data_IF_483101074286
#
_entry.id   IF_483101074286
#
_cell.length_a   1.000
_cell.length_b   1.000
_cell.length_c   1.000
_cell.angle_alpha   90.00
_cell.angle_beta   90.00
_cell.angle_gamma   90.00
#
_symmetry.space_group_name_H-M   'P 1'
#
loop_
_entity.id
_entity.type
_entity.pdbx_description
1 polymer ?
#
# COMPACT_ATOMS: atom_id res chain seq x y z
N UNK A 1 -18.61 -20.23 64.17
CA UNK A 1 -17.92 -21.00 62.65
C UNK A 1 -18.91 -21.14 61.35
N UNK A 2 -18.75 -19.65 60.77
CA UNK A 2 -18.84 -19.69 59.54
C UNK A 2 -18.02 -18.70 58.83
N UNK A 3 -17.08 -18.88 58.28
CA UNK A 3 -15.74 -18.31 57.67
C UNK A 3 -16.90 -17.70 56.05
N UNK A 4 -17.02 -16.51 56.31
CA UNK A 4 -17.42 -15.67 55.25
C UNK A 4 -16.33 -15.71 54.31
N UNK A 5 -16.20 -16.06 53.20
CA UNK A 5 -15.18 -16.36 51.49
C UNK A 5 -15.75 -14.88 50.96
N UNK A 6 -15.37 -13.31 51.49
CA UNK A 6 -15.44 -12.41 50.52
C UNK A 6 -14.76 -12.53 49.43
N UNK A 7 -15.11 -12.97 48.29
CA UNK A 7 -13.93 -12.44 47.28
C UNK A 7 -14.56 -11.07 46.97
N UNK A 8 -13.23 -10.32 47.04
CA UNK A 8 -13.07 -9.54 46.71
C UNK A 8 -12.57 -9.39 45.36
N UNK A 9 -13.52 -9.26 44.03
CA UNK A 9 -13.17 -9.00 42.87
C UNK A 9 -12.26 -7.36 42.89
N UNK A 10 -10.88 -7.82 42.99
CA UNK A 10 -10.53 -6.61 42.28
C UNK A 10 -11.05 -5.60 41.13
N UNK A 11 -11.38 -5.09 41.19
CA UNK A 11 -11.62 -3.77 40.43
C UNK A 11 -10.28 -3.54 39.65
N UNK A 12 -9.58 -4.37 38.86
CA UNK A 12 -8.55 -3.75 38.41
C UNK A 12 -8.81 -1.87 37.79
N UNK A 13 -7.56 -1.43 38.23
CA UNK A 13 -7.75 0.24 38.01
C UNK A 13 -7.45 0.14 36.34
N UNK A 14 -7.91 1.34 35.82
CA UNK A 14 -7.74 0.94 33.83
C UNK A 14 -6.35 1.39 34.18
N UNK A 15 -5.10 0.81 33.70
CA UNK A 15 -4.09 0.64 33.54
C UNK A 15 -4.06 2.20 33.32
N UNK A 16 -2.74 3.05 33.30
CA UNK A 16 -2.09 4.21 33.21
C UNK A 16 -2.53 3.87 31.81
N UNK A 17 -1.87 3.03 30.91
CA UNK A 17 -2.16 2.97 29.38
C UNK A 17 -3.02 3.04 28.97
N UNK A 18 -4.50 2.91 29.55
CA UNK A 18 -6.00 3.23 28.90
C UNK A 18 -6.13 4.71 28.92
N UNK A 19 -5.81 5.30 29.75
CA UNK A 19 -5.71 6.95 29.82
C UNK A 19 -5.13 7.43 29.01
N UNK A 20 -3.76 6.70 28.71
CA UNK A 20 -2.84 7.76 27.33
C UNK A 20 -3.44 7.45 26.36
N UNK A 21 -3.73 6.24 25.98
CA UNK A 21 -4.41 4.93 24.48
C UNK A 21 -5.36 6.59 24.28
N UNK A 22 -6.70 6.88 25.19
CA UNK A 22 -7.82 7.31 25.09
C UNK A 22 -7.64 8.95 24.33
N UNK A 23 -6.04 9.36 24.93
CA UNK A 23 -5.83 10.95 25.06
C UNK A 23 -4.81 10.78 23.50
N UNK A 24 -4.29 9.96 23.05
CA UNK A 24 -3.33 9.89 21.91
C UNK A 24 -4.50 9.59 20.80
N UNK A 25 -5.53 8.84 20.64
CA UNK A 25 -6.67 8.67 20.06
C UNK A 25 -7.54 10.12 19.97
N UNK A 26 -7.53 10.46 21.23
CA UNK A 26 -7.99 12.22 20.41
C UNK A 26 -7.29 12.97 19.67
N UNK A 27 -6.04 12.99 20.29
CA UNK A 27 -4.87 13.51 19.20
C UNK A 27 -4.85 13.37 17.85
N UNK A 28 -5.34 12.16 17.84
CA UNK A 28 -4.80 11.50 16.01
C UNK A 28 -5.59 12.01 15.44
N UNK A 29 -7.65 12.13 15.95
CA UNK A 29 -8.61 12.69 15.52
C UNK A 29 -8.37 14.07 15.41
N UNK A 30 -7.99 14.45 15.96
CA UNK A 30 -8.27 16.19 15.77
C UNK A 30 -7.02 16.94 14.90
N UNK A 31 -5.92 15.77 14.67
CA UNK A 31 -5.06 16.06 13.27
C UNK A 31 -5.57 16.19 12.41
N UNK A 32 -6.23 14.93 12.15
CA UNK A 32 -7.05 14.83 10.80
C UNK A 32 -8.00 15.51 10.55
N UNK A 33 -8.68 16.40 11.36
CA UNK A 33 -9.71 17.25 11.27
C UNK A 33 -9.33 18.60 10.95
N UNK A 34 -8.01 18.73 11.38
CA UNK A 34 -6.84 19.87 11.23
C UNK A 34 -6.76 19.57 9.54
N UNK A 35 -6.11 18.92 9.29
CA UNK A 35 -5.46 19.02 7.84
C UNK A 35 -6.79 18.47 7.08
N UNK A 36 -7.72 18.06 7.15
CA UNK A 36 -8.83 18.20 6.20
C UNK A 36 -9.54 19.13 6.11
N UNK A 37 -9.78 19.99 7.39
CA UNK A 37 -10.66 21.25 7.35
C UNK A 37 -12.13 20.79 8.05
N UNK A 38 -12.42 19.71 8.55
CA UNK A 38 -13.67 19.04 8.45
C UNK A 38 -13.71 17.99 9.59
N UNK A 39 -15.03 18.17 9.98
CA UNK A 39 -15.03 17.86 11.47
C UNK A 39 -15.84 16.78 11.68
N UNK A 40 -16.02 15.94 10.14
CA UNK A 40 -17.44 14.70 10.04
C UNK A 40 -16.75 14.01 9.48
N UNK A 41 -15.34 13.80 9.53
CA UNK A 41 -14.06 12.61 9.29
C UNK A 41 -14.29 12.03 10.41
N UNK A 42 -14.65 10.43 10.87
CA UNK A 42 -14.57 9.60 11.10
C UNK A 42 -12.91 9.04 11.47
N UNK A 43 -12.35 8.97 12.36
CA UNK A 43 -10.97 7.80 12.81
C UNK A 43 -11.23 7.08 13.48
N UNK A 44 -11.21 6.07 12.90
CA UNK A 44 -11.29 4.46 13.51
C UNK A 44 -10.64 3.48 13.75
N UNK A 45 -10.05 3.25 15.12
CA UNK A 45 -8.87 2.60 15.44
C UNK A 45 -9.47 1.11 15.41
N UNK A 46 -8.23 0.10 14.54
CA UNK A 46 -8.67 -1.14 14.40
C UNK A 46 -7.27 -1.79 14.63
N UNK A 47 -6.64 -3.08 15.12
CA UNK A 47 -6.68 -4.39 15.41
C UNK A 47 -5.75 -4.81 13.86
N UNK A 48 -4.46 -4.73 13.82
CA UNK A 48 -3.53 -4.89 12.68
C UNK A 48 -2.83 -3.42 12.39
N UNK A 49 -2.10 -3.47 11.47
CA UNK A 49 -0.91 -2.32 10.95
C UNK A 49 -1.04 -1.83 9.75
N UNK A 50 -2.47 -2.06 9.42
CA UNK A 50 -2.81 -1.45 8.12
C UNK A 50 -3.59 -0.09 8.62
N UNK A 51 -3.44 1.35 8.09
CA UNK A 51 -3.73 2.25 7.71
C UNK A 51 -4.37 2.99 6.66
N UNK A 52 -5.37 3.05 6.48
CA UNK A 52 -6.15 3.75 5.10
C UNK A 52 -7.26 4.70 5.23
N UNK A 53 -7.51 5.09 4.38
CA UNK A 53 -9.09 6.14 4.04
C UNK A 53 -9.66 5.58 2.67
N UNK A 54 -10.65 5.76 3.08
CA UNK A 54 -11.91 5.48 1.87
C UNK A 54 -12.68 6.43 1.13
N UNK A 55 -11.95 8.20 1.60
CA UNK A 55 -12.67 9.22 0.93
C UNK A 55 -13.44 10.11 2.27
N UNK A 56 -13.88 9.00 3.01
CA UNK A 56 -14.82 9.13 4.01
C UNK A 56 -14.83 9.34 5.56
N UNK A 57 -13.86 8.57 5.76
CA UNK A 57 -13.23 7.84 7.55
C UNK A 57 -11.55 7.34 6.97
N UNK A 58 -11.11 7.47 8.25
CA UNK A 58 -9.52 6.83 8.30
C UNK A 58 -9.55 5.90 9.30
N UNK A 59 -8.80 5.01 9.31
CA UNK A 59 -8.21 3.91 9.74
C UNK A 59 -7.20 3.85 10.01
N UNK A 60 -6.40 3.68 11.12
CA UNK A 60 -5.49 3.18 11.70
C UNK A 60 -5.29 2.74 12.99
N UNK A 61 -4.51 1.73 12.82
CA UNK A 61 -3.48 0.57 13.58
C UNK A 61 -4.25 0.94 15.30
N UNK A 62 -4.70 0.37 15.92
CA UNK A 62 -5.09 0.10 17.24
C UNK A 62 -3.80 -0.02 18.35
N UNK A 63 -2.26 -0.05 18.01
CA UNK A 63 -1.68 -0.63 18.69
C UNK A 63 -0.58 0.83 18.77
N UNK A 64 -1.14 2.03 19.53
CA UNK A 64 -0.85 2.94 19.63
C UNK A 64 0.07 3.29 20.70
N UNK A 65 1.27 3.43 20.94
CA UNK A 65 1.97 3.86 22.00
C UNK A 65 3.11 4.87 22.06
N UNK A 66 3.37 5.46 23.43
CA UNK A 66 4.55 6.78 22.99
C UNK A 66 5.53 6.57 21.98
N UNK A 67 5.87 5.60 21.83
CA UNK A 67 7.54 5.22 21.17
C UNK A 67 6.80 5.32 19.76
N UNK A 68 5.74 4.84 19.30
CA UNK A 68 5.42 5.23 18.01
C UNK A 68 4.34 6.47 17.92
N UNK A 69 4.04 7.25 18.32
CA UNK A 69 2.73 7.97 18.42
C UNK A 69 3.00 9.17 17.34
N UNK A 70 3.94 9.58 17.45
CA UNK A 70 4.35 10.88 15.93
C UNK A 70 4.65 10.02 14.81
N UNK A 71 4.61 8.61 14.77
CA UNK A 71 4.66 7.53 13.49
C UNK A 71 3.06 7.55 13.18
N UNK A 72 2.70 7.60 14.15
CA UNK A 72 1.05 7.20 13.88
C UNK A 72 0.40 8.49 13.29
N UNK A 73 0.50 9.73 14.02
CA UNK A 73 0.21 11.10 13.99
C UNK A 73 0.77 11.23 12.14
N UNK A 74 1.92 10.95 12.14
CA UNK A 74 1.97 10.86 10.81
C UNK A 74 1.45 10.33 9.48
N UNK A 75 1.13 9.09 9.56
CA UNK A 75 -0.18 7.93 8.94
C UNK A 75 -1.11 8.68 8.73
N UNK A 76 -2.15 9.06 10.22
CA UNK A 76 -3.07 9.62 9.80
C UNK A 76 -3.34 11.06 9.28
N UNK A 77 -2.37 11.59 9.72
CA UNK A 77 -2.42 13.03 8.61
C UNK A 77 -2.53 12.98 7.14
N UNK A 78 -0.99 12.10 6.66
CA UNK A 78 -1.04 11.18 5.45
C UNK A 78 -2.47 10.92 4.83
N UNK A 79 -3.06 9.96 5.61
CA UNK A 79 -4.66 9.59 5.31
C UNK A 79 -5.50 10.41 5.25
N UNK A 80 -5.64 11.44 5.98
CA UNK A 80 -6.60 12.53 6.15
C UNK A 80 -5.63 13.48 4.73
N UNK A 81 -4.82 13.69 4.46
CA UNK A 81 -4.72 14.35 3.51
C UNK A 81 -4.87 13.77 1.97
N UNK A 82 -4.91 12.69 1.61
CA UNK A 82 -6.03 11.90 0.83
C UNK A 82 -7.38 12.28 0.99
N UNK A 83 -7.86 12.81 2.04
CA UNK A 83 -9.45 12.82 1.94
C UNK A 83 -9.59 14.53 1.21
N UNK A 84 -8.46 15.19 1.65
CA UNK A 84 -8.78 16.96 0.70
C UNK A 84 -8.11 16.67 -0.76
N UNK A 85 -7.26 15.71 -1.17
CA UNK A 85 -6.38 16.00 -1.76
C UNK A 85 -6.67 14.81 -3.03
N UNK A 86 -7.30 13.84 -3.03
CA UNK A 86 -7.39 12.47 -4.05
C UNK A 86 -9.05 12.75 -4.74
N UNK A 87 -9.22 12.01 -5.56
CA UNK A 87 -9.97 12.33 -6.48
C UNK A 87 -10.36 10.56 -6.30
N UNK A 88 -11.62 10.37 -5.45
CA UNK A 88 -11.75 9.53 -4.83
C UNK A 88 -13.40 8.86 -6.38
N UNK A 89 -13.83 9.42 -6.84
CA UNK A 89 -14.56 9.10 -7.91
C UNK A 89 -13.59 8.74 -8.79
N UNK A 90 -12.21 8.85 -9.44
CA UNK A 90 -11.35 8.60 -10.14
C UNK A 90 -10.89 7.36 -10.10
N UNK A 91 -10.73 7.12 -8.80
CA UNK A 91 -9.89 5.83 -8.35
C UNK A 91 -10.69 4.73 -8.29
N UNK A 92 -12.46 5.04 -7.82
CA UNK A 92 -13.71 4.28 -8.15
C UNK A 92 -13.84 3.49 -9.26
N UNK A 93 -13.66 4.54 -10.62
CA UNK A 93 -13.79 4.55 -12.08
C UNK A 93 -12.91 3.59 -12.94
N UNK A 94 -11.68 3.70 -11.69
CA UNK A 94 -10.44 3.11 -12.28
C UNK A 94 -10.80 1.63 -12.00
N UNK A 95 -11.11 1.03 -10.59
CA UNK A 95 -10.84 -0.19 -10.13
C UNK A 95 -12.67 -0.46 -10.50
N UNK A 96 -13.04 0.49 -11.49
CA UNK A 96 -14.36 -0.26 -12.02
C UNK A 96 -14.27 -0.80 -13.20
N UNK A 97 -12.46 -0.71 -13.89
CA UNK A 97 -12.32 -1.92 -15.20
C UNK A 97 -11.59 -0.35 -16.31
N UNK A 98 -11.98 0.76 -16.18
CA UNK A 98 -12.18 1.65 -17.12
C UNK A 98 -10.51 2.19 -17.21
N UNK A 99 -9.54 2.23 -18.29
CA UNK A 99 -8.09 2.21 -17.60
C UNK A 99 -7.78 2.46 -18.04
N UNK A 100 -6.55 2.09 -19.37
CA UNK A 100 -5.28 1.99 -20.17
C UNK A 100 -5.83 1.70 -21.82
N UNK A 101 -5.06 2.31 -22.30
CA UNK A 101 -5.23 2.27 -24.03
C UNK A 101 -5.02 0.02 -24.12
N UNK A 102 -5.58 -0.17 -25.27
CA UNK A 102 -5.05 -1.81 -25.84
C UNK A 102 -3.41 -1.56 -26.02
N UNK A 103 -2.72 -0.98 -25.99
CA UNK A 103 -1.16 -1.17 -26.26
C UNK A 103 -0.29 -1.41 -24.58
N UNK A 104 -0.63 -0.88 -23.63
CA UNK A 104 -0.27 -1.45 -22.09
C UNK A 104 -0.82 -2.96 -22.26
N UNK A 105 -1.96 -2.85 -22.12
CA UNK A 105 -2.88 -4.37 -22.00
C UNK A 105 -1.99 -5.44 -22.72
N UNK A 106 -2.18 -5.26 -24.29
CA UNK A 106 -1.03 -6.60 -25.00
C UNK A 106 0.73 -6.43 -24.65
N UNK A 107 1.03 -5.08 -24.10
CA UNK A 107 2.68 -5.67 -23.65
C UNK A 107 2.53 -6.51 -22.06
N UNK A 108 1.66 -5.72 -21.30
CA UNK A 108 1.20 -6.64 -20.25
C UNK A 108 0.69 -8.19 -20.24
N UNK A 109 -0.11 -8.60 -21.31
CA UNK A 109 -0.40 -9.89 -22.03
C UNK A 109 0.64 -10.49 -22.17
N UNK A 110 1.47 -9.97 -23.04
CA UNK A 110 2.68 -10.65 -23.65
C UNK A 110 4.16 -10.95 -22.26
N UNK A 111 3.75 -10.35 -21.21
CA UNK A 111 4.34 -10.74 -20.22
C UNK A 111 3.75 -11.70 -18.83
N UNK A 112 2.60 -12.40 -19.16
CA UNK A 112 1.62 -12.88 -18.77
C UNK A 112 0.96 -12.66 -17.77
N UNK A 113 0.70 -11.00 -17.94
CA UNK A 113 -0.37 -10.16 -17.19
C UNK A 113 -1.41 -10.59 -17.58
N UNK A 114 -2.74 -10.61 -16.23
CA UNK A 114 -3.85 -10.65 -17.13
C UNK A 114 -4.57 -9.28 -17.18
N UNK A 115 -5.80 -9.14 -17.16
CA UNK A 115 -6.31 -7.84 -17.11
C UNK A 115 -6.60 -6.92 -15.73
N UNK A 116 -7.04 -8.02 -14.70
CA UNK A 116 -6.99 -7.61 -13.06
C UNK A 116 -5.73 -7.52 -13.01
N UNK A 117 -4.68 -8.28 -12.79
CA UNK A 117 -3.35 -8.15 -13.00
C UNK A 117 -2.67 -6.47 -13.33
N UNK A 118 -2.51 -6.15 -14.50
CA UNK A 118 -2.42 -4.78 -14.82
C UNK A 118 -3.48 -3.34 -13.99
N UNK A 119 -4.69 -4.08 -13.78
CA UNK A 119 -5.44 -2.74 -13.25
C UNK A 119 -4.75 -2.69 -11.80
N UNK A 120 -4.38 -4.01 -10.91
CA UNK A 120 -3.77 -3.83 -9.63
C UNK A 120 -2.52 -3.27 -10.16
N UNK A 121 -1.68 -3.72 -10.84
CA UNK A 121 -0.49 -3.08 -11.00
C UNK A 121 -0.32 -1.01 -11.08
N UNK A 122 -1.31 -0.86 -11.60
CA UNK A 122 -1.69 0.51 -11.89
C UNK A 122 -2.13 1.34 -10.89
N UNK A 123 -2.70 0.41 -9.75
CA UNK A 123 -3.58 0.87 -8.51
C UNK A 123 -2.21 1.42 -7.67
N UNK A 124 -1.44 -0.10 -7.36
CA UNK A 124 0.02 0.24 -6.43
C UNK A 124 0.89 1.71 -7.44
N UNK A 125 0.83 1.82 -8.29
CA UNK A 125 1.86 2.70 -8.77
C UNK A 125 1.31 3.89 -8.85
N UNK A 126 -0.57 4.11 -8.96
CA UNK A 126 -0.97 5.12 -9.08
C UNK A 126 -0.69 5.94 -7.58
N UNK A 127 -1.01 4.44 -6.11
CA UNK A 127 -1.10 4.94 -5.09
C UNK A 127 0.44 5.84 -4.70
N UNK A 128 1.53 5.05 -4.90
CA UNK A 128 3.02 5.92 -4.92
C UNK A 128 3.29 7.14 -5.57
N UNK A 129 2.77 7.46 -6.32
CA UNK A 129 2.78 8.42 -7.29
C UNK A 129 2.41 9.75 -6.56
N UNK A 130 1.12 9.56 -6.01
CA UNK A 130 0.19 10.19 -5.59
C UNK A 130 0.40 10.37 -4.04
N UNK A 131 0.85 9.73 -3.82
CA UNK A 131 1.31 10.01 -1.76
C UNK A 131 3.07 10.74 -2.27
N UNK A 132 3.22 10.53 -3.61
CA UNK A 132 4.77 11.80 -3.38
C UNK A 132 3.69 12.97 -3.42
N UNK A 133 2.62 13.37 -4.50
CA UNK A 133 2.35 14.62 -4.58
C UNK A 133 1.17 14.87 -3.76
N UNK A 134 0.97 14.49 -2.63
CA UNK A 134 0.18 14.57 -1.42
C UNK A 134 1.38 15.35 -0.36
N UNK A 135 2.17 14.28 -0.48
CA UNK A 135 3.12 14.66 0.83
C UNK A 135 4.02 16.10 0.58
N UNK A 136 4.22 16.23 -0.75
CA UNK A 136 4.83 17.81 -1.25
C UNK A 136 3.89 19.12 -0.96
N UNK A 137 2.79 18.74 -1.71
CA UNK A 137 1.38 19.48 -1.06
C UNK A 137 1.53 20.28 0.58
N UNK A 138 1.64 18.93 1.55
CA UNK A 138 1.53 18.94 3.11
C UNK A 138 3.19 19.91 3.48
N UNK A 139 3.76 19.12 2.97
CA UNK A 139 4.93 20.08 3.11
C UNK A 139 5.79 21.36 2.63
N UNK A 140 4.91 21.66 1.83
CA UNK A 140 5.08 22.92 1.57
C UNK A 140 3.88 23.81 2.00
N UNK A 141 2.51 23.29 2.56
CA UNK A 141 1.57 24.39 2.60
C UNK A 141 1.07 24.18 4.58
N UNK A 142 1.92 23.02 4.97
CA UNK A 142 1.88 22.69 5.88
C UNK A 142 2.59 22.53 6.85
N UNK A 143 4.07 23.11 6.77
CA UNK A 143 5.62 22.61 7.44
C UNK A 143 5.31 22.17 8.98
N UNK A 144 4.84 22.59 9.65
CA UNK A 144 4.47 21.98 10.97
C UNK A 144 4.46 20.72 10.80
N UNK A 145 3.67 19.76 9.53
CA UNK A 145 3.79 18.29 10.15
C UNK A 145 4.90 17.92 9.84
N UNK A 146 6.07 18.31 9.29
CA UNK A 146 6.96 17.62 8.67
C UNK A 146 8.05 16.89 9.53
N UNK A 147 8.03 17.20 10.98
CA UNK A 147 8.26 16.17 11.97
C UNK A 147 7.27 14.37 11.93
N UNK A 148 5.98 14.18 11.68
CA UNK A 148 5.05 13.45 11.93
C UNK A 148 5.74 12.49 10.84
N UNK A 149 5.50 13.23 9.36
CA UNK A 149 5.72 12.57 8.18
C UNK A 149 7.56 11.78 7.86
N UNK A 150 8.51 12.67 8.99
CA UNK A 150 9.70 11.85 8.54
C UNK A 150 9.68 10.87 10.30
N UNK A 151 8.94 11.46 10.94
CA UNK A 151 8.80 9.95 11.94
C UNK A 151 8.12 8.59 11.23
N UNK A 152 7.06 9.01 10.31
CA UNK A 152 6.28 7.76 9.14
C UNK A 152 7.21 7.16 8.45
N UNK A 153 8.08 8.03 7.68
CA UNK A 153 9.15 7.77 6.79
C UNK A 153 10.27 6.81 7.35
N UNK A 154 10.58 7.03 8.58
CA UNK A 154 11.72 6.35 9.46
C UNK A 154 11.29 5.20 9.85
N UNK A 155 9.65 5.09 10.02
CA UNK A 155 9.45 3.77 10.68
C UNK A 155 8.97 2.94 9.63
N UNK A 156 8.65 3.46 8.57
CA UNK A 156 8.00 2.36 7.44
C UNK A 156 8.82 2.49 6.17
N UNK A 157 9.46 2.76 5.90
CA UNK A 157 10.30 3.03 4.38
C UNK A 157 11.66 3.11 4.73
N UNK A 158 12.00 3.85 5.97
CA UNK A 158 13.84 3.92 5.92
C UNK A 158 14.13 3.12 7.09
N UNK A 159 13.35 1.84 7.48
CA UNK A 159 13.76 1.44 8.65
C UNK A 159 15.39 0.46 8.25
N UNK A 160 15.94 0.10 9.25
CA UNK A 160 17.21 -1.20 9.40
C UNK A 160 17.19 -1.57 8.26
N UNK A 161 15.96 -2.53 8.77
CA UNK A 161 15.09 -3.45 7.87
C UNK A 161 15.32 -3.62 6.50
N UNK A 162 14.63 -2.44 5.70
CA UNK A 162 14.23 -1.67 4.74
C UNK A 162 16.17 -1.48 4.08
N UNK A 163 16.40 -0.95 5.10
CA UNK A 163 17.86 -0.51 3.98
C UNK A 163 18.81 -1.88 3.90
N UNK A 164 18.74 -2.75 4.86
CA UNK A 164 19.65 -3.83 4.36
C UNK A 164 18.50 -4.73 3.21
N UNK A 165 17.79 -4.79 2.85
CA UNK A 165 16.86 -5.63 1.97
C UNK A 165 17.22 -4.65 0.94
N UNK A 166 17.45 -3.18 0.80
CA UNK A 166 17.50 -2.40 -0.58
C UNK A 166 19.13 -3.06 -0.90
N UNK A 167 20.09 -3.49 -0.11
CA UNK A 167 21.78 -3.42 -0.17
C UNK A 167 21.99 -5.13 -0.48
N UNK A 168 21.28 -6.08 -0.03
CA UNK A 168 20.91 -7.21 -0.24
C UNK A 168 20.77 -7.51 -2.19
N UNK A 169 21.19 -8.76 -2.42
CA UNK A 169 20.45 -9.33 -3.57
C UNK A 169 19.23 -9.83 -4.21
N UNK A 170 18.64 -9.83 -2.55
CA UNK A 170 16.76 -9.68 -3.13
C UNK A 170 16.56 -8.43 -4.16
N UNK A 171 15.36 -8.55 -4.43
CA UNK A 171 14.86 -7.71 -5.58
C UNK A 171 15.53 -7.26 -6.36
N UNK A 172 16.38 -7.58 -7.15
CA UNK A 172 17.18 -7.35 -8.17
C UNK A 172 17.16 -7.91 -9.76
N UNK A 173 15.95 -9.23 -9.86
CA UNK A 173 15.46 -9.70 -10.96
C UNK A 173 14.37 -8.79 -11.49
N UNK A 174 14.35 -9.14 -12.95
CA UNK A 174 13.79 -8.22 -14.09
C UNK A 174 11.85 -8.43 -14.09
N UNK A 175 11.64 -8.85 -12.16
CA UNK A 175 10.17 -9.34 -11.94
C UNK A 175 9.62 -7.96 -11.38
N UNK A 176 8.28 -7.85 -11.52
CA UNK A 176 7.66 -6.91 -10.83
C UNK A 176 7.61 -6.50 -9.17
N UNK A 177 7.96 -7.38 -8.62
CA UNK A 177 8.32 -7.93 -7.11
C UNK A 177 9.36 -6.65 -7.01
N UNK A 178 10.24 -6.80 -7.85
CA UNK A 178 11.64 -6.04 -7.69
C UNK A 178 11.56 -4.90 -8.17
N UNK A 179 10.84 -4.44 -9.13
CA UNK A 179 10.64 -3.44 -9.74
C UNK A 179 9.87 -2.10 -8.54
N UNK A 180 8.82 -3.13 -8.06
CA UNK A 180 7.59 -2.65 -7.50
C UNK A 180 8.78 -2.09 -5.56
N UNK A 181 8.91 -3.14 -4.99
CA UNK A 181 10.04 -3.11 -4.08
C UNK A 181 11.04 -1.90 -4.09
N UNK A 182 11.82 -1.64 -5.71
CA UNK A 182 12.81 -0.24 -5.26
C UNK A 182 11.93 0.76 -5.77
N UNK A 183 10.79 1.03 -6.46
CA UNK A 183 10.31 2.15 -6.71
C UNK A 183 9.68 2.59 -5.31
N UNK A 184 9.44 1.93 -4.34
CA UNK A 184 8.51 2.03 -3.34
C UNK A 184 9.59 2.80 -2.40
N UNK A 185 11.16 2.34 -2.54
CA UNK A 185 12.24 2.73 -1.56
C UNK A 185 13.37 4.29 -2.63
N UNK A 186 12.24 4.72 -3.88
CA UNK A 186 12.88 5.58 -4.44
C UNK A 186 13.48 6.79 -3.91
N UNK A 187 12.57 6.83 -2.56
CA UNK A 187 13.14 8.27 -1.66
C UNK A 187 14.28 7.92 -0.54
N UNK A 188 14.05 6.65 -0.39
CA UNK A 188 15.72 6.09 0.32
C UNK A 188 17.03 7.11 0.41
N UNK A 189 17.68 7.49 1.19
CA UNK A 189 19.19 8.18 0.67
C UNK A 189 19.74 6.67 0.32
N UNK A 190 19.80 5.25 0.45
CA UNK A 190 20.26 4.10 0.25
C UNK A 190 20.14 3.19 -0.95
N UNK A 191 18.99 4.20 -1.80
CA UNK A 191 18.40 3.54 -3.17
C UNK A 191 19.25 3.32 -3.99
N UNK A 192 19.15 2.05 -4.62
CA UNK A 192 20.53 1.73 -5.94
C UNK A 192 19.95 2.22 -7.26
N UNK A 193 20.02 3.00 -7.91
CA UNK A 193 19.25 3.03 -9.43
C UNK A 193 19.27 2.27 -10.45
N UNK A 194 20.78 1.87 -10.41
CA UNK A 194 21.40 0.61 -11.68
C UNK A 194 21.17 -0.65 -10.92
N UNK A 195 20.39 -0.96 -10.77
CA UNK A 195 20.26 -2.71 -10.09
C UNK A 195 19.00 -3.43 -10.99
N UNK A 196 18.66 -2.57 -11.14
CA UNK A 196 17.02 -2.85 -12.39
C UNK A 196 17.70 -2.06 -13.72
N UNK A 197 17.01 -2.62 -14.76
CA UNK A 197 17.58 -1.69 -16.17
C UNK A 197 16.41 -0.67 -16.00
N UNK A 198 16.62 0.48 -16.34
CA UNK A 198 15.75 1.54 -16.27
C UNK A 198 14.96 2.17 -15.04
N UNK A 199 15.71 1.59 -13.99
CA UNK A 199 15.00 2.26 -12.61
C UNK A 199 15.42 3.99 -12.59
N UNK A 200 16.98 3.97 -13.12
CA UNK A 200 16.83 5.41 -12.91
C UNK A 200 16.28 6.41 -14.20
N UNK A 201 15.56 5.64 -15.00
CA UNK A 201 15.00 6.25 -15.83
C UNK A 201 13.27 6.44 -15.20
N UNK A 202 13.03 5.66 -14.20
CA UNK A 202 11.81 5.59 -13.56
C UNK A 202 11.90 6.82 -12.43
N UNK A 203 13.17 7.08 -11.86
CA UNK A 203 13.32 8.12 -11.21
C UNK A 203 13.28 9.20 -11.71
N UNK A 204 13.92 9.79 -12.68
CA UNK A 204 13.75 10.89 -13.55
C UNK A 204 12.21 10.87 -14.48
N UNK A 205 11.26 9.58 -14.33
CA UNK A 205 9.99 10.39 -14.70
C UNK A 205 9.33 10.60 -13.52
N UNK A 206 9.37 10.24 -12.25
CA UNK A 206 8.93 10.88 -10.93
C UNK A 206 9.28 12.42 -10.37
N UNK A 207 10.97 12.07 -10.37
CA UNK A 207 11.10 13.37 -9.42
C UNK A 207 12.02 14.02 -10.51
N UNK A 208 12.00 13.88 -11.66
CA UNK A 208 12.77 15.27 -12.63
C UNK A 208 11.50 15.62 -13.63
N UNK A 209 11.14 14.62 -14.65
CA UNK A 209 10.52 15.08 -15.08
C UNK A 209 8.83 15.44 -15.02
N UNK A 210 8.42 14.63 -14.34
CA UNK A 210 6.92 14.82 -13.53
C UNK A 210 6.95 15.22 -11.94
N UNK A 211 7.83 16.16 -11.64
CA UNK A 211 8.14 16.38 -10.06
C UNK A 211 6.92 16.78 -9.30
N UNK A 212 6.63 16.41 -8.25
CA UNK A 212 5.07 16.21 -7.32
C UNK A 212 4.93 17.57 -6.92
N UNK A 213 5.34 18.72 -7.52
CA UNK A 213 5.35 19.74 -7.41
C UNK A 213 4.69 20.24 -8.29
N UNK A 214 4.41 19.76 -9.70
CA UNK A 214 3.93 19.82 -10.65
C UNK A 214 2.66 19.18 -10.90
N UNK A 215 2.80 18.06 -10.37
CA UNK A 215 1.33 17.34 -10.61
C UNK A 215 -0.03 17.93 -9.94
N UNK A 216 -1.10 18.47 -10.80
CA UNK A 216 -3.00 18.92 -10.35
C UNK A 216 -3.22 18.35 -9.26
N UNK A 217 -3.51 16.94 -9.98
CA UNK A 217 -4.79 16.19 -8.85
C UNK A 217 -3.97 14.56 -9.68
N UNK A 218 -5.28 14.19 -9.28
CA UNK A 218 -4.89 12.12 -9.60
C UNK A 218 -4.69 11.71 -10.78
N UNK A 219 -5.18 12.62 -11.58
CA UNK A 219 -5.55 12.14 -12.78
C UNK A 219 -3.91 12.16 -13.62
N UNK A 220 -3.41 13.59 -13.40
CA UNK A 220 -1.77 13.46 -13.84
C UNK A 220 -1.00 12.59 -13.06
N UNK A 221 -1.82 12.44 -11.47
CA UNK A 221 -0.65 11.44 -11.20
C UNK A 221 -0.84 9.87 -11.69
N UNK A 222 -2.13 9.52 -12.24
CA UNK A 222 -2.32 8.29 -12.82
C UNK A 222 -1.15 8.35 -14.00
N UNK A 223 -1.26 9.39 -15.35
CA UNK A 223 -0.79 9.28 -16.35
C UNK A 223 1.03 9.53 -16.15
N UNK A 224 1.27 9.28 -14.58
CA UNK A 224 2.99 9.32 -14.62
C UNK A 224 3.28 8.02 -14.53
N UNK A 225 1.94 7.11 -12.98
CA UNK A 225 1.85 5.51 -12.94
C UNK A 225 1.59 5.15 -14.50
N UNK A 226 0.99 5.19 -15.35
CA UNK A 226 0.48 4.48 -16.31
C UNK A 226 1.98 4.53 -17.30
N UNK A 227 2.84 6.02 -17.22
CA UNK A 227 4.46 5.60 -18.10
C UNK A 227 5.40 4.62 -17.11
N UNK A 228 5.84 5.26 -15.79
CA UNK A 228 6.32 4.26 -15.08
C UNK A 228 5.82 2.79 -15.25
N UNK A 229 4.50 2.19 -15.42
CA UNK A 229 4.69 0.91 -15.66
C UNK A 229 4.68 0.20 -17.26
N UNK A 230 4.71 1.19 -18.12
CA UNK A 230 5.31 0.84 -19.86
C UNK A 230 6.65 0.78 -19.70
N UNK A 231 7.32 1.71 -18.61
CA UNK A 231 8.98 1.16 -18.70
C UNK A 231 8.87 -0.05 -17.36
N UNK A 232 8.60 -0.52 -16.63
CA UNK A 232 8.47 -1.53 -16.22
C UNK A 232 8.12 -2.81 -17.08
N UNK A 233 6.69 -2.26 -17.71
CA UNK A 233 7.02 -3.71 -18.93
C UNK A 233 7.87 -3.78 -19.89
N UNK A 234 8.34 -2.74 -20.31
CA UNK A 234 9.29 -2.96 -21.49
C UNK A 234 10.87 -3.61 -20.80
N UNK A 235 11.20 -3.69 -19.46
CA UNK A 235 12.10 -4.28 -19.46
C UNK A 235 11.54 -5.86 -18.06
N UNK A 236 10.39 -6.16 -18.02
CA UNK A 236 10.00 -7.61 -17.68
C UNK A 236 10.80 -8.25 -18.28
N UNK A 237 11.03 -9.82 -17.80
CA UNK A 237 11.29 -10.98 -18.21
C UNK A 237 10.11 -11.53 -19.10
N UNK A 238 10.40 -12.39 -20.10
CA UNK A 238 9.32 -12.49 -20.64
C UNK A 238 8.79 -13.84 -19.72
N UNK A 239 7.04 -13.71 -19.71
CA UNK A 239 6.70 -14.25 -18.63
C UNK A 239 6.99 -16.19 -19.42
N UNK A 240 7.32 -16.84 -18.73
CA UNK A 240 7.29 -18.38 -18.98
C UNK A 240 5.90 -19.00 -19.58
N UNK A 241 5.66 -19.25 -20.82
CA UNK A 241 5.09 -20.37 -21.21
C UNK A 241 5.14 -21.59 -20.63
N UNK A 242 4.37 -22.06 -19.61
CA UNK A 242 4.60 -23.42 -19.15
C UNK A 242 3.48 -23.99 -20.31
N UNK A 243 4.62 -24.86 -21.52
CA UNK A 243 3.81 -25.73 -22.07
C UNK A 243 3.28 -26.48 -20.90
N UNK A 244 1.82 -26.29 -21.56
CA UNK A 244 0.73 -27.40 -21.02
C UNK A 244 0.81 -28.34 -21.56
N UNK A 245 1.77 -29.45 -20.87
CA UNK A 245 2.18 -30.97 -21.50
C UNK A 245 0.69 -31.66 -20.50
N UNK A 246 -0.76 -30.86 -21.34
CA UNK A 246 -1.37 -32.11 -21.44
C UNK A 246 -0.92 -33.42 -21.81
N UNK A 247 -0.61 -34.08 -20.98
CA UNK A 247 -0.25 -35.45 -20.68
C UNK A 247 -2.04 -36.03 -21.39
N UNK A 248 -2.07 -36.90 -22.97
CA UNK A 248 -3.07 -37.73 -22.96
C UNK A 248 -3.70 -38.85 -21.58
N UNK A 249 -4.82 -37.59 -21.26
CA UNK A 249 -5.36 -38.77 -20.10
C UNK A 249 -6.10 -39.95 -20.88
N UNK A 250 -5.52 -41.15 -20.71
CA UNK A 250 -5.74 -42.32 -21.86
C UNK A 250 -7.46 -42.90 -20.88
N UNK A 251 -8.75 -42.91 -21.16
CA UNK A 251 -9.72 -43.33 -20.69
C UNK A 251 -9.13 -44.85 -21.06
N UNK A 252 -9.22 -45.45 -19.51
CA UNK A 252 -9.58 -46.71 -19.71
C UNK A 252 -11.04 -47.19 -19.82
N UNK A 253 -11.55 -47.86 -20.76
CA UNK A 253 -13.29 -48.39 -20.32
C UNK A 253 -13.47 -49.42 -19.49
N UNK A 254 -14.38 -48.83 -18.37
CA UNK A 254 -15.09 -48.95 -17.12
C UNK A 254 -15.65 -50.59 -17.53
N UNK A 255 -14.76 -51.56 -16.58
CA UNK A 255 -15.17 -52.83 -16.63
C UNK A 255 -16.50 -53.22 -15.92
N UNK A 256 -17.46 -53.53 -16.92
CA UNK A 256 -18.70 -54.34 -16.09
C UNK A 256 -18.68 -55.58 -15.16
N UNK A 257 -19.00 -55.31 -13.95
CA UNK A 257 -18.70 -56.27 -13.25
C UNK A 257 -20.56 -56.79 -12.53
N UNK A 258 -20.32 -57.84 -12.81
CA UNK A 258 -21.54 -58.74 -12.53
C UNK A 258 -22.38 -59.05 -11.03
N UNK A 259 -23.39 -58.04 -10.84
CA UNK A 259 -24.51 -58.33 -9.65
C UNK A 259 -24.04 -59.92 -9.25
N UNK A 260 -24.42 -60.46 -7.94
CA UNK A 260 -25.05 -61.66 -7.60
C UNK A 260 -25.70 -61.34 -5.93
N UNK A 261 -26.85 -61.33 -6.11
CA UNK A 261 -27.81 -61.58 -4.53
C UNK A 261 -27.30 -62.74 -4.04
N UNK A 262 -27.19 -62.42 -2.90
CA UNK A 262 -28.30 -63.72 -1.95
C UNK A 262 -27.98 -63.29 -0.40
N UNK A 263 -29.17 -63.48 0.47
CA UNK A 263 -29.35 -63.88 1.59
C UNK A 263 -29.41 -62.34 2.38
#
# INVERSE_FOLDING_TARGET
IFDSWGVEEEVKKPSVDTIALASYRRSIANFVNIVTGRNDIKVNFKSGDDSYTDGKKVVISSNIKERNFDSTVGLALHEGSHILLSDFEFLRNLAGGFVTDNETILKAANKGYSKPDVLSHLKMLLNYVEDRRIDYHIFKNSPGYKGYYHSMYKTYFHSNIIDKAIKSDEYTSNDWDSYLFRLLNLTNKNRMLDVLPDLDKIYDIVFVKNHPSTLKDTKDAFKVALEVYNVILDNLDDGIEEENSYGEVETKPASEGDGESSE
#
